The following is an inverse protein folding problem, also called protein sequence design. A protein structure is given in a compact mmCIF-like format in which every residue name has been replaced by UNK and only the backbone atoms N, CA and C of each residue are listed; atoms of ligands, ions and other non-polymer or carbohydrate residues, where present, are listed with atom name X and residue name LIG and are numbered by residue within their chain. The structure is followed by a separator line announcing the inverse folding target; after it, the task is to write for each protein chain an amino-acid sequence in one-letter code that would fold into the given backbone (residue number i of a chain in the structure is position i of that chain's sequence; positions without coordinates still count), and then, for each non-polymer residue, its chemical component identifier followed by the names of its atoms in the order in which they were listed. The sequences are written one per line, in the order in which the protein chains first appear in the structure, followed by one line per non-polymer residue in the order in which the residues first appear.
data_IF_076718539033
#
_entry.id   IF_076718539033
#
_cell.length_a   1.000
_cell.length_b   1.000
_cell.length_c   1.000
_cell.angle_alpha   90.00
_cell.angle_beta   90.00
_cell.angle_gamma   90.00
#
_symmetry.space_group_name_H-M   'P 1'
#
loop_
_entity.id
_entity.type
_entity.pdbx_description
1 polymer ?
#
# COMPACT_ATOMS: atom_id res chain seq x y z
N UNK A 1 -28.04 4.82 31.84
CA UNK A 1 -27.53 3.46 31.35
C UNK A 1 -26.20 3.54 30.24
N UNK A 2 -25.12 2.99 30.79
CA UNK A 2 -24.79 1.62 30.81
C UNK A 2 -24.14 0.84 29.78
N UNK A 3 -23.35 0.57 29.34
CA UNK A 3 -22.87 -0.33 28.18
C UNK A 3 -23.52 -0.58 27.16
N UNK A 4 -22.70 -1.09 26.19
CA UNK A 4 -21.64 -1.50 25.15
C UNK A 4 -21.74 -1.16 24.00
N UNK A 5 -20.28 -1.00 23.96
CA UNK A 5 -19.50 -1.68 22.37
C UNK A 5 -18.27 -1.37 22.06
N UNK A 6 -17.91 -2.15 23.55
CA UNK A 6 -16.47 -2.29 23.52
C UNK A 6 -16.08 -3.91 22.56
N UNK A 7 -16.02 -3.97 21.90
CA UNK A 7 -16.36 -5.80 21.13
C UNK A 7 -14.26 -6.09 21.37
N UNK A 8 -14.26 -6.84 23.26
CA UNK A 8 -13.17 -7.58 22.99
C UNK A 8 -13.34 -8.72 22.28
N UNK A 9 -12.35 -8.97 21.72
CA UNK A 9 -11.76 -9.88 21.01
C UNK A 9 -11.87 -10.99 22.04
N UNK A 10 -12.91 -11.60 22.32
CA UNK A 10 -12.92 -12.81 22.79
C UNK A 10 -12.50 -14.46 22.14
N UNK A 11 -11.41 -14.95 21.86
CA UNK A 11 -11.37 -16.11 21.61
C UNK A 11 -10.00 -16.48 21.74
N UNK A 12 -9.33 -17.02 22.73
CA UNK A 12 -7.64 -17.59 22.44
C UNK A 12 -7.26 -17.74 20.96
N UNK A 13 -6.59 -16.30 20.50
CA UNK A 13 -5.68 -16.58 19.37
C UNK A 13 -4.56 -17.15 19.50
N UNK A 14 -4.19 -18.40 18.84
CA UNK A 14 -2.78 -18.95 19.51
C UNK A 14 -1.97 -18.11 18.64
N UNK A 15 -0.88 -17.61 18.98
CA UNK A 15 -0.07 -16.65 18.86
C UNK A 15 -0.08 -16.79 17.27
N UNK A 16 -0.27 -16.17 16.26
CA UNK A 16 0.40 -16.58 15.28
C UNK A 16 2.11 -16.57 14.83
N UNK A 17 2.75 -17.58 14.55
CA UNK A 17 4.34 -17.63 14.59
C UNK A 17 4.55 -16.15 13.59
N UNK A 18 5.66 -15.87 14.28
CA UNK A 18 5.76 -14.25 13.63
C UNK A 18 7.61 -14.25 13.53
N UNK A 19 8.17 -14.20 12.01
CA UNK A 19 10.00 -13.85 11.80
C UNK A 19 10.06 -12.26 11.88
N UNK A 20 11.71 -12.40 11.84
CA UNK A 20 11.79 -10.94 12.29
C UNK A 20 12.41 -10.93 10.82
N UNK A 21 11.35 -9.75 10.03
CA UNK A 21 11.78 -9.51 8.59
C UNK A 21 11.66 -7.61 8.80
N UNK A 22 12.33 -7.32 7.61
CA UNK A 22 12.62 -5.64 7.07
C UNK A 22 11.55 -5.53 6.38
N UNK A 23 11.15 -4.40 5.96
CA UNK A 23 10.09 -4.21 5.19
C UNK A 23 9.94 -4.77 3.78
N UNK A 24 11.40 -4.56 3.01
CA UNK A 24 11.29 -5.20 1.61
C UNK A 24 10.93 -7.01 1.80
N UNK A 25 11.18 -7.12 2.97
CA UNK A 25 11.12 -8.89 2.61
C UNK A 25 9.68 -9.36 3.28
N UNK A 26 8.73 -7.99 4.30
CA UNK A 26 7.51 -8.53 4.33
C UNK A 26 6.91 -8.26 3.34
N UNK A 27 6.84 -7.50 1.91
CA UNK A 27 6.52 -6.82 0.71
C UNK A 27 6.86 -8.29 0.15
N UNK A 28 7.57 -8.87 0.16
CA UNK A 28 7.93 -10.28 -0.40
C UNK A 28 6.55 -11.42 0.10
N UNK A 29 7.12 -11.23 1.20
CA UNK A 29 6.19 -12.27 2.64
C UNK A 29 4.43 -12.46 1.79
N UNK A 30 4.73 -10.77 1.17
CA UNK A 30 3.02 -10.90 1.09
C UNK A 30 2.72 -11.36 -0.34
N UNK A 31 3.31 -10.52 -1.33
CA UNK A 31 3.33 -11.18 -2.89
C UNK A 31 3.73 -12.90 -2.76
N UNK A 32 4.43 -13.46 -2.20
CA UNK A 32 4.36 -14.82 -2.33
C UNK A 32 3.52 -15.65 -1.54
N UNK A 33 2.66 -14.95 -0.66
CA UNK A 33 1.26 -15.86 0.07
C UNK A 33 0.52 -15.44 -0.91
N UNK A 34 0.42 -13.96 -2.11
CA UNK A 34 -0.80 -13.88 -2.84
C UNK A 34 -0.73 -14.96 -3.86
N UNK A 35 0.64 -14.73 -4.20
CA UNK A 35 0.76 -16.03 -5.48
C UNK A 35 0.46 -17.72 -5.12
N UNK A 36 0.40 -18.16 -3.69
CA UNK A 36 0.52 -19.20 -3.12
C UNK A 36 -1.30 -19.30 -3.05
N UNK A 37 -1.87 -18.50 -2.62
CA UNK A 37 -3.35 -19.03 -2.39
C UNK A 37 -3.98 -18.92 -3.55
N UNK A 38 -3.62 -17.47 -4.53
CA UNK A 38 -4.21 -17.01 -6.02
C UNK A 38 -3.53 -17.57 -7.48
N UNK A 39 -3.54 -19.01 -7.93
CA UNK A 39 -2.98 -19.43 -8.75
C UNK A 39 -3.11 -18.18 -9.93
N UNK A 40 -4.05 -17.33 -10.15
CA UNK A 40 -4.28 -16.43 -11.52
C UNK A 40 -3.55 -14.64 -10.88
N UNK A 41 -2.44 -14.96 -9.68
CA UNK A 41 -1.99 -14.23 -9.22
C UNK A 41 -0.23 -13.84 -10.48
N UNK A 42 -0.08 -12.96 -10.86
CA UNK A 42 1.28 -12.41 -11.59
C UNK A 42 1.95 -11.34 -11.41
N UNK A 43 3.42 -11.66 -11.13
CA UNK A 43 3.93 -10.14 -10.72
C UNK A 43 5.03 -9.61 -12.34
N UNK A 44 4.54 -8.66 -12.40
CA UNK A 44 5.43 -7.95 -13.16
C UNK A 44 5.80 -6.74 -13.73
N UNK A 45 6.75 -6.10 -14.22
CA UNK A 45 7.55 -4.47 -14.24
C UNK A 45 8.91 -4.77 -14.44
N UNK A 46 9.27 -3.64 -14.77
CA UNK A 46 10.74 -3.35 -14.58
C UNK A 46 11.27 -4.30 -13.97
N UNK A 47 12.68 -5.15 -14.20
CA UNK A 47 13.28 -6.27 -13.56
C UNK A 47 12.83 -6.98 -12.22
N UNK A 48 11.62 -6.86 -12.29
CA UNK A 48 11.30 -7.84 -11.09
C UNK A 48 11.90 -9.48 -11.45
N UNK A 49 11.88 -9.78 -12.35
CA UNK A 49 12.57 -11.13 -12.69
C UNK A 49 13.51 -11.76 -11.84
N UNK A 50 14.22 -10.97 -11.89
CA UNK A 50 15.90 -11.36 -11.23
C UNK A 50 15.87 -10.52 -9.44
N UNK A 51 14.51 -10.17 -8.96
CA UNK A 51 14.56 -10.19 -7.79
C UNK A 51 13.94 -8.00 -7.44
N UNK A 52 13.86 -7.62 -8.37
CA UNK A 52 13.99 -6.31 -8.27
C UNK A 52 14.80 -5.22 -8.25
N UNK A 53 14.87 -4.35 -8.02
CA UNK A 53 15.91 -3.15 -7.85
C UNK A 53 16.10 -3.41 -6.50
N UNK A 54 15.20 -3.24 -5.39
CA UNK A 54 14.99 -3.37 -4.04
C UNK A 54 14.86 -4.46 -3.55
N UNK A 55 15.24 -5.66 -4.51
CA UNK A 55 14.53 -7.27 -3.81
C UNK A 55 13.42 -7.26 -3.04
N UNK A 56 12.88 -6.65 -3.60
CA UNK A 56 11.14 -7.17 -3.62
C UNK A 56 10.73 -8.48 -3.97
N UNK A 57 10.99 -8.79 -5.12
CA UNK A 57 10.62 -10.04 -5.81
C UNK A 57 11.68 -11.05 -5.85
N UNK A 58 12.56 -10.90 -4.88
CA UNK A 58 13.35 -11.94 -4.65
C UNK A 58 13.08 -13.45 -4.96
N UNK A 59 13.28 -14.76 -5.29
CA UNK A 59 13.28 -16.20 -5.37
C UNK A 59 11.65 -16.30 -6.32
N UNK A 60 11.02 -14.93 -5.62
CA UNK A 60 9.69 -15.46 -6.94
C UNK A 60 9.40 -16.08 -8.18
N UNK A 61 10.35 -15.97 -8.86
CA UNK A 61 10.70 -16.55 -10.14
C UNK A 61 10.65 -17.89 -10.13
N UNK A 62 11.79 -18.10 -9.56
CA UNK A 62 12.37 -19.58 -9.31
C UNK A 62 10.90 -20.12 -8.49
N UNK A 63 10.57 -19.81 -7.53
CA UNK A 63 9.14 -20.65 -6.95
C UNK A 63 7.72 -20.56 -7.93
N UNK A 64 7.53 -19.19 -8.46
CA UNK A 64 6.56 -19.44 -9.16
C UNK A 64 6.08 -19.46 -10.41
N UNK A 65 7.27 -19.57 -11.29
CA UNK A 65 7.65 -19.96 -13.07
C UNK A 65 8.03 -18.58 -13.49
N UNK A 66 8.04 -18.62 -14.47
CA UNK A 66 8.73 -17.26 -15.75
C UNK A 66 7.15 -16.74 -16.13
N UNK A 67 6.20 -17.49 -16.26
CA UNK A 67 4.71 -17.10 -16.17
C UNK A 67 4.25 -16.32 -15.34
N UNK A 68 4.44 -16.17 -14.58
CA UNK A 68 3.77 -15.68 -13.36
C UNK A 68 4.58 -14.75 -12.54
N UNK A 69 5.99 -14.52 -13.07
CA UNK A 69 7.15 -13.11 -12.37
C UNK A 69 8.07 -13.05 -13.73
N UNK A 70 7.26 -12.18 -14.40
CA UNK A 70 8.38 -11.84 -15.57
C UNK A 70 8.61 -10.26 -15.72
N UNK A 71 9.58 -9.66 -16.45
CA UNK A 71 10.48 -8.97 -16.80
C UNK A 71 8.44 -8.28 -17.86
N UNK A 72 8.36 -6.41 -18.05
CA UNK A 72 8.32 -6.11 -19.24
C UNK A 72 8.86 -4.89 -20.02
N UNK A 73 8.68 -4.81 -20.93
CA UNK A 73 9.34 -3.54 -21.18
C UNK A 73 9.67 -2.75 -20.57
N UNK A 74 10.39 -1.27 -20.69
CA UNK A 74 10.86 -0.22 -19.92
C UNK A 74 10.10 0.82 -20.56
N UNK A 75 8.71 0.73 -20.30
CA UNK A 75 7.81 1.64 -20.44
C UNK A 75 6.02 1.59 -19.55
N UNK A 76 6.21 2.83 -18.57
CA UNK A 76 5.06 2.27 -17.41
C UNK A 76 3.43 2.47 -17.94
N UNK A 77 3.16 3.54 -19.01
CA UNK A 77 2.01 3.02 -19.28
C UNK A 77 1.78 1.62 -20.08
N UNK A 78 2.83 1.42 -20.59
CA UNK A 78 2.69 -0.12 -21.52
C UNK A 78 2.02 -1.52 -20.48
N UNK A 79 3.29 -0.98 -18.69
CA UNK A 79 2.95 -1.69 -17.54
C UNK A 79 1.33 -1.78 -16.96
N UNK A 80 0.98 -0.34 -17.08
CA UNK A 80 -0.23 -0.22 -16.28
C UNK A 80 -1.70 -0.31 -17.38
N UNK A 81 -1.41 -0.55 -18.62
CA UNK A 81 -2.66 -1.32 -19.81
C UNK A 81 -2.79 -2.27 -19.76
N UNK A 82 -1.44 -3.59 -19.42
CA UNK A 82 -1.24 -4.13 -19.88
C UNK A 82 -1.93 -5.29 -18.50
N UNK A 83 -1.87 -3.79 -16.92
CA UNK A 83 -2.26 -4.60 -15.75
C UNK A 83 -3.75 -4.54 -15.82
N UNK A 84 -3.88 -3.69 -16.31
CA UNK A 84 -6.11 -3.16 -16.70
C UNK A 84 -6.43 -4.63 -17.66
N UNK A 85 -5.72 -4.81 -18.36
CA UNK A 85 -6.47 -5.83 -19.12
C UNK A 85 -6.31 -7.05 -18.62
N UNK A 86 -5.33 -7.41 -17.79
CA UNK A 86 -4.88 -9.00 -16.99
C UNK A 86 -6.24 -8.80 -16.00
N UNK A 87 -6.27 -7.88 -15.63
CA UNK A 87 -6.96 -7.57 -14.23
C UNK A 87 -8.68 -7.94 -14.90
N UNK A 88 -9.03 -7.41 -15.95
CA UNK A 88 -10.47 -7.37 -16.49
C UNK A 88 -10.73 -8.50 -16.99
N UNK A 89 -9.43 -9.72 -17.63
CA UNK A 89 -10.02 -11.05 -17.43
C UNK A 89 -10.18 -11.61 -15.84
N UNK A 90 -10.97 -11.39 -14.83
CA UNK A 90 -10.45 -11.92 -13.76
C UNK A 90 -9.44 -12.80 -12.88
N UNK A 91 -8.15 -12.13 -13.70
CA UNK A 91 -6.88 -12.56 -13.26
C UNK A 91 -6.08 -11.44 -11.64
N UNK A 92 -5.14 -11.96 -11.17
CA UNK A 92 -4.88 -10.65 -10.39
C UNK A 92 -3.74 -10.06 -10.87
N UNK A 93 -3.53 -9.33 -10.82
CA UNK A 93 -2.28 -7.91 -11.36
C UNK A 93 -1.96 -7.28 -10.14
N UNK A 94 -0.35 -7.56 -9.71
CA UNK A 94 0.35 -7.08 -8.97
C UNK A 94 1.53 -6.08 -9.84
N UNK A 95 1.37 -5.23 -10.65
CA UNK A 95 1.93 -4.47 -11.13
C UNK A 95 3.24 -3.67 -10.53
N UNK A 96 4.70 -3.76 -10.61
CA UNK A 96 5.89 -3.00 -10.25
C UNK A 96 5.97 -1.63 -11.21
N UNK A 97 5.84 -0.57 -10.61
CA UNK A 97 6.16 0.79 -10.96
C UNK A 97 7.54 0.67 -10.54
N UNK A 98 8.57 1.11 -11.01
CA UNK A 98 10.24 1.34 -10.40
C UNK A 98 10.49 1.89 -9.22
N UNK A 99 9.93 3.33 -9.32
CA UNK A 99 10.00 4.37 -8.67
C UNK A 99 8.41 5.10 -8.79
N UNK A 100 8.34 5.57 -7.56
CA UNK A 100 6.52 6.30 -7.49
C UNK A 100 7.10 7.80 -8.51
N UNK A 101 7.79 7.74 -8.85
CA UNK A 101 8.87 9.82 -9.67
C UNK A 101 8.50 8.92 -11.12
N UNK A 102 8.29 7.47 -11.32
CA UNK A 102 8.17 7.62 -12.89
C UNK A 102 6.68 6.73 -12.94
N UNK A 103 5.88 7.04 -12.11
CA UNK A 103 4.46 6.70 -12.48
C UNK A 103 3.47 7.37 -13.26
N UNK A 104 4.07 8.55 -13.45
CA UNK A 104 3.67 9.60 -13.95
C UNK A 104 3.00 9.09 -15.42
N UNK A 105 3.90 8.90 -16.73
CA UNK A 105 3.30 7.99 -17.92
C UNK A 105 2.14 7.16 -17.57
N UNK A 106 1.87 6.47 -16.80
CA UNK A 106 1.19 5.70 -16.30
C UNK A 106 -0.12 6.33 -15.99
N UNK A 107 -0.31 7.65 -15.68
CA UNK A 107 -0.86 8.42 -14.92
C UNK A 107 -2.60 8.28 -15.78
N UNK A 108 -2.94 8.90 -16.75
CA UNK A 108 -3.79 8.51 -17.75
C UNK A 108 -4.38 7.04 -17.27
N UNK A 109 -3.51 5.79 -17.59
CA UNK A 109 -4.30 4.60 -17.33
C UNK A 109 -4.69 4.67 -16.05
N UNK A 110 -4.15 4.43 -14.98
CA UNK A 110 -4.54 4.72 -13.86
C UNK A 110 -5.88 5.83 -13.52
N UNK A 111 -5.92 6.83 -14.01
CA UNK A 111 -6.53 7.92 -13.46
C UNK A 111 -7.81 7.76 -14.77
N UNK A 112 -7.91 7.45 -16.01
CA UNK A 112 -9.21 7.72 -16.70
C UNK A 112 -9.56 5.97 -17.02
N UNK A 113 -8.80 5.05 -17.20
CA UNK A 113 -8.90 3.78 -17.40
C UNK A 113 -9.49 3.01 -16.30
N UNK A 114 -8.23 2.67 -15.32
CA UNK A 114 -8.04 1.88 -14.24
C UNK A 114 -9.31 2.14 -13.90
N UNK A 115 -9.07 3.43 -12.71
CA UNK A 115 -10.27 4.24 -11.56
C UNK A 115 -12.02 3.86 -12.42
N UNK A 116 -11.84 4.32 -13.28
CA UNK A 116 -13.11 4.56 -13.97
C UNK A 116 -13.80 3.17 -15.15
N UNK A 117 -12.74 2.09 -14.75
CA UNK A 117 -13.02 0.88 -15.30
C UNK A 117 -14.45 0.13 -14.74
N UNK A 118 -14.56 0.17 -13.87
CA UNK A 118 -16.01 -0.25 -13.27
C UNK A 118 -17.33 0.50 -13.49
N UNK A 119 -17.07 2.01 -13.29
CA UNK A 119 -18.61 3.06 -13.15
C UNK A 119 -18.62 2.72 -14.53
N UNK A 120 -17.64 3.08 -15.97
CA UNK A 120 -18.35 3.07 -16.72
C UNK A 120 -18.85 1.93 -17.68
N UNK A 121 -18.73 1.34 -17.39
CA UNK A 121 -19.35 -0.29 -17.77
C UNK A 121 -20.57 -0.33 -16.97
N UNK A 122 -21.18 0.48 -15.96
CA UNK A 122 -22.21 -0.28 -15.07
C UNK A 122 -22.50 -1.49 -14.52
N UNK A 123 -20.40 -2.00 -14.02
CA UNK A 123 -20.44 -3.24 -13.24
C UNK A 123 -20.33 -4.21 -14.29
N UNK A 124 -20.55 -4.43 -15.68
CA UNK A 124 -20.26 -5.01 -16.46
C UNK A 124 -18.89 -5.70 -16.27
N UNK A 125 -18.06 -5.06 -16.33
CA UNK A 125 -16.68 -5.47 -16.31
C UNK A 125 -15.91 -4.63 -15.61
N UNK A 126 -14.77 -5.16 -14.94
CA UNK A 126 -13.73 -4.35 -13.32
C UNK A 126 -12.41 -4.65 -13.84
N UNK A 127 -11.54 -3.49 -13.33
CA UNK A 127 -10.19 -4.37 -13.16
C UNK A 127 -9.52 -4.04 -11.74
N UNK A 128 -10.68 -4.86 -10.79
CA UNK A 128 -10.65 -4.49 -9.58
C UNK A 128 -9.48 -5.30 -8.75
N UNK A 129 -9.39 -6.32 -9.14
CA UNK A 129 -7.60 -7.30 -9.09
C UNK A 129 -6.33 -6.74 -9.51
N UNK A 130 -6.06 -5.74 -9.24
CA UNK A 130 -5.25 -5.21 -9.60
C UNK A 130 -4.58 -4.15 -8.61
N UNK A 131 -3.33 -4.27 -8.30
CA UNK A 131 -2.61 -3.45 -7.42
C UNK A 131 -1.08 -2.87 -8.21
N UNK A 132 -1.34 -1.52 -8.01
CA UNK A 132 -0.10 -1.13 -8.67
C UNK A 132 0.53 -0.82 -7.46
N UNK A 133 2.14 -1.08 -7.23
CA UNK A 133 3.10 -0.69 -6.30
C UNK A 133 4.25 -0.07 -6.70
N UNK A 134 4.64 0.42 -6.22
CA UNK A 134 5.92 2.02 -6.28
C UNK A 134 6.62 1.77 -4.94
N UNK A 135 7.81 2.21 -4.97
CA UNK A 135 8.84 3.13 -3.82
C UNK A 135 8.61 4.24 -4.02
N UNK A 136 7.93 4.79 -3.08
CA UNK A 136 7.53 6.27 -2.70
C UNK A 136 8.44 6.82 -1.86
N UNK A 137 8.30 8.20 -1.56
CA UNK A 137 9.05 8.99 -0.50
C UNK A 137 10.47 9.35 -0.55
N UNK A 138 11.15 10.17 0.16
CA UNK A 138 12.39 10.63 -0.02
C UNK A 138 13.28 9.31 0.56
N UNK A 139 14.51 9.79 0.13
CA UNK A 139 15.61 8.48 0.81
C UNK A 139 16.88 9.35 0.62
N UNK A 140 17.23 10.54 1.06
CA UNK A 140 18.09 11.43 1.53
C UNK A 140 19.11 11.73 0.45
N UNK A 141 19.48 11.43 -0.86
CA UNK A 141 19.64 11.44 -1.92
C UNK A 141 18.94 11.64 -2.81
N UNK A 142 17.88 11.26 -3.33
CA UNK A 142 16.95 10.87 -4.49
C UNK A 142 16.88 11.67 -5.26
N UNK A 143 17.12 13.46 -5.27
CA UNK A 143 17.01 14.24 -5.59
C UNK A 143 15.31 14.47 -6.62
N UNK A 144 15.61 14.63 -7.52
CA UNK A 144 13.90 14.63 -7.94
C UNK A 144 13.40 13.83 -8.59
N UNK A 145 14.10 12.58 -8.52
CA UNK A 145 13.24 11.52 -9.21
C UNK A 145 13.39 10.46 -8.90
N UNK A 146 13.94 10.50 -7.76
CA UNK A 146 13.87 9.01 -6.68
C UNK A 146 13.69 9.66 -5.06
N UNK A 147 12.47 10.78 -5.02
CA UNK A 147 12.04 11.38 -3.88
C UNK A 147 10.81 11.50 -3.69
N UNK A 148 9.73 11.85 -4.64
CA UNK A 148 8.48 12.07 -4.76
C UNK A 148 7.66 11.44 -4.05
N UNK A 149 6.54 12.42 -3.31
CA UNK A 149 5.49 11.62 -2.52
C UNK A 149 4.18 11.59 -3.29
N UNK A 150 4.14 11.36 -4.45
CA UNK A 150 2.50 11.69 -5.45
C UNK A 150 1.54 10.48 -4.67
N UNK A 151 1.24 10.90 -3.79
CA UNK A 151 -0.06 10.31 -3.06
C UNK A 151 -1.55 11.34 -3.64
N UNK A 152 -1.32 12.95 -3.41
CA UNK A 152 -2.06 13.73 -3.50
C UNK A 152 -2.38 13.68 -5.10
N UNK A 153 -1.98 13.39 -6.02
CA UNK A 153 -2.01 13.60 -7.45
C UNK A 153 -3.09 12.12 -7.53
N UNK A 154 -3.07 11.20 -6.98
CA UNK A 154 -4.30 10.14 -6.75
C UNK A 154 -5.48 10.34 -6.25
N UNK A 155 -5.22 11.09 -4.80
CA UNK A 155 -6.24 11.30 -3.98
C UNK A 155 -7.37 11.81 -4.44
N UNK A 156 -7.39 12.70 -5.52
CA UNK A 156 -8.31 13.21 -6.50
C UNK A 156 -8.98 12.74 -7.08
N UNK A 157 -8.69 11.18 -7.41
CA UNK A 157 -9.67 9.98 -8.66
C UNK A 157 -10.27 9.22 -7.57
N UNK A 158 -12.02 9.37 -7.97
CA UNK A 158 -13.03 8.24 -7.46
C UNK A 158 -12.61 7.07 -8.22
N UNK A 159 -12.77 5.85 -7.36
CA UNK A 159 -12.40 4.85 -7.66
C UNK A 159 -10.67 3.90 -8.07
N UNK A 160 -10.09 4.57 -7.32
CA UNK A 160 -9.08 4.02 -7.30
C UNK A 160 -9.01 4.25 -4.91
N UNK A 161 -7.99 2.98 -4.40
CA UNK A 161 -7.39 3.45 -3.51
C UNK A 161 -6.29 3.88 -3.55
N UNK A 162 -5.56 4.38 -2.30
CA UNK A 162 -4.25 4.55 -2.23
C UNK A 162 -3.70 4.25 -1.12
N UNK A 163 -2.54 3.70 -0.46
CA UNK A 163 -2.13 2.88 0.61
C UNK A 163 -0.84 3.28 0.74
N UNK A 164 -0.09 3.45 2.12
CA UNK A 164 0.65 3.73 2.56
C UNK A 164 1.05 3.35 3.68
N UNK A 165 2.26 2.23 4.02
CA UNK A 165 2.41 1.46 5.23
C UNK A 165 3.64 2.20 6.01
N UNK A 166 3.68 2.17 7.30
CA UNK A 166 4.65 2.77 7.88
C UNK A 166 5.60 1.86 8.51
N UNK A 167 5.31 0.51 8.46
CA UNK A 167 6.02 -0.50 9.43
C UNK A 167 6.10 -2.06 8.39
N UNK A 168 7.41 -3.00 8.85
CA UNK A 168 6.59 -4.31 7.96
C UNK A 168 5.60 -4.98 8.11
N UNK A 169 5.19 -4.97 9.65
CA UNK A 169 3.76 -5.86 9.34
C UNK A 169 3.03 -5.20 9.00
N UNK A 170 2.51 -3.52 8.16
CA UNK A 170 1.60 -3.30 8.11
C UNK A 170 1.65 -3.32 6.64
N UNK A 171 3.06 -3.43 5.96
CA UNK A 171 3.33 -3.55 4.64
C UNK A 171 3.13 -4.85 4.59
N UNK A 172 2.92 -6.00 5.18
CA UNK A 172 2.53 -7.27 4.35
C UNK A 172 1.13 -7.06 4.13
N UNK A 173 0.23 -7.00 5.70
CA UNK A 173 -0.73 -6.93 5.92
C UNK A 173 -1.82 -6.11 4.70
N UNK A 174 -1.41 -4.91 5.04
CA UNK A 174 -1.90 -3.64 3.80
C UNK A 174 -1.94 -4.38 2.43
N UNK A 175 -0.53 -4.82 1.96
CA UNK A 175 -0.66 -5.03 0.71
C UNK A 175 -0.98 -6.79 -0.02
N UNK A 176 -0.96 -7.42 1.14
CA UNK A 176 -2.28 -8.64 0.84
C UNK A 176 -3.70 -7.95 0.96
N UNK A 177 -3.86 -6.99 2.05
CA UNK A 177 -5.10 -6.23 1.57
C UNK A 177 -5.88 -5.91 0.25
N UNK A 178 -4.72 -4.64 -0.02
CA UNK A 178 -4.84 -4.41 -1.24
C UNK A 178 -4.56 -5.26 -2.61
N UNK A 179 -4.16 -6.44 -2.53
CA UNK A 179 -4.10 -7.50 -3.67
C UNK A 179 -5.68 -8.20 -4.07
N UNK A 180 -6.44 -8.11 -2.79
CA UNK A 180 -7.72 -8.77 -2.35
C UNK A 180 -8.89 -7.66 -2.83
N UNK A 181 -8.44 -6.42 -3.05
CA UNK A 181 -9.60 -5.77 -2.72
C UNK A 181 -10.45 -5.74 -4.35
N UNK A 182 -11.51 -5.61 -4.32
CA UNK A 182 -11.89 -5.45 -5.86
C UNK A 182 -12.06 -4.36 -6.52
N UNK A 183 -10.85 -3.24 -5.94
CA UNK A 183 -11.05 -2.20 -6.82
C UNK A 183 -9.65 -2.10 -6.82
N UNK A 184 -8.84 -1.02 -8.60
CA UNK A 184 -7.46 -0.86 -8.38
C UNK A 184 -7.12 0.18 -7.36
N UNK A 185 -6.17 -0.76 -6.83
CA UNK A 185 -4.98 -0.12 -5.60
C UNK A 185 -3.80 0.29 -6.07
N UNK A 186 -3.19 2.07 -5.73
CA UNK A 186 -2.33 2.38 -5.84
C UNK A 186 -1.55 2.01 -4.11
N UNK A 187 -0.18 1.15 -4.13
CA UNK A 187 0.68 1.07 -2.77
C UNK A 187 1.71 1.29 -3.66
N UNK A 188 2.00 2.48 -2.10
CA UNK A 188 3.39 3.49 -2.37
C UNK A 188 3.74 2.32 -0.96
N UNK A 189 5.34 2.74 -1.36
CA UNK A 189 5.96 1.34 -0.43
C UNK A 189 7.55 2.52 0.14
N UNK A 190 7.11 2.96 1.33
CA UNK A 190 8.26 3.96 1.82
C UNK A 190 10.09 3.45 1.49
N UNK A 191 10.62 4.10 0.46
CA UNK A 191 11.66 3.18 0.03
C UNK A 191 12.69 3.76 1.18
N UNK A 192 12.66 4.40 1.99
CA UNK A 192 14.01 4.63 3.28
C UNK A 192 14.14 4.02 4.14
N UNK A 193 12.77 2.95 4.49
CA UNK A 193 12.11 2.06 5.14
C UNK A 193 12.65 0.20 4.81
N UNK A 194 12.77 0.35 3.48
CA UNK A 194 12.85 -1.29 3.05
C UNK A 194 13.88 -1.37 3.79
N UNK A 195 14.99 -1.67 4.27
CA UNK A 195 15.99 -1.58 5.04
C UNK A 195 16.37 -1.55 6.44
N UNK A 196 16.25 -0.19 7.06
CA UNK A 196 15.77 0.17 8.02
C UNK A 196 14.89 0.16 8.66
N UNK A 197 13.73 -0.53 8.37
CA UNK A 197 12.74 -0.81 9.11
C UNK A 197 12.72 -2.52 9.52
N UNK A 198 12.62 -2.83 10.50
CA UNK A 198 12.18 -4.51 11.29
C UNK A 198 11.93 -4.78 12.40
N UNK A 199 10.92 -5.46 12.12
CA UNK A 199 9.68 -6.10 13.07
C UNK A 199 9.69 -7.70 13.10
N UNK A 200 9.04 -8.06 14.32
CA UNK A 200 8.33 -9.56 14.22
C UNK A 200 6.87 -9.48 13.27
N UNK A 201 7.15 -9.99 12.53
CA UNK A 201 5.94 -9.97 11.13
C UNK A 201 5.40 -11.49 11.43
N UNK A 202 3.40 -11.51 11.47
CA UNK A 202 3.47 -12.69 11.79
C UNK A 202 3.25 -13.76 9.74
N UNK A 203 3.90 -14.94 10.16
CA UNK A 203 3.88 -15.72 8.79
C UNK A 203 2.57 -15.94 8.37
N UNK A 204 2.66 -16.50 7.42
CA UNK A 204 1.27 -16.81 6.95
C UNK A 204 0.42 -15.58 6.28
N UNK A 205 -0.93 -16.16 6.39
CA UNK A 205 -2.04 -15.22 5.81
C UNK A 205 -2.68 -14.52 7.00
N UNK A 206 -2.47 -12.91 6.79
CA UNK A 206 -3.35 -11.76 7.23
C UNK A 206 -3.28 -10.70 6.37
N UNK A 207 -4.47 -9.88 7.25
CA UNK A 207 -4.73 -8.42 6.29
C UNK A 207 -4.65 -6.93 7.97
N UNK A 208 -4.18 -5.97 7.48
CA UNK A 208 -4.86 -4.75 7.94
C UNK A 208 -5.84 -4.21 7.02
N UNK A 209 -7.20 -3.91 7.63
CA UNK A 209 -8.31 -3.22 6.80
C UNK A 209 -7.74 -1.90 6.45
N UNK A 210 -7.71 -1.93 5.04
CA UNK A 210 -7.99 -0.54 4.42
C UNK A 210 -9.05 0.47 4.98
N UNK A 211 -8.65 1.56 4.62
CA UNK A 211 -9.70 2.54 5.18
C UNK A 211 -9.66 3.20 6.65
N UNK A 212 -8.82 2.65 7.16
CA UNK A 212 -9.03 2.63 8.88
C UNK A 212 -7.55 3.15 9.14
N UNK A 213 -7.44 4.21 9.92
CA UNK A 213 -6.42 4.93 10.50
C UNK A 213 -6.17 3.80 11.90
N UNK A 214 -4.59 4.41 12.38
CA UNK A 214 -4.20 3.50 13.52
C UNK A 214 -3.63 4.62 14.44
N UNK A 215 -4.25 4.53 15.59
CA UNK A 215 -3.73 5.52 17.03
C UNK A 215 -2.56 4.78 17.07
N UNK A 216 -1.62 5.23 16.72
CA UNK A 216 -0.34 4.36 17.27
C UNK A 216 0.20 4.65 18.98
N UNK A 217 -0.24 5.69 18.88
CA UNK A 217 -0.13 6.29 20.08
C UNK A 217 -1.07 7.55 20.53
N UNK A 218 -2.01 7.07 22.25
CA UNK A 218 -3.03 8.23 22.57
C UNK A 218 -2.19 9.30 23.20
N UNK A 219 -3.02 10.35 23.27
CA UNK A 219 -3.06 12.11 23.67
C UNK A 219 -4.18 12.50 23.98
N UNK A 220 -4.04 13.28 24.81
CA UNK A 220 -4.86 14.54 24.92
C UNK A 220 -5.00 15.83 24.28
N UNK A 221 -3.78 16.12 24.45
CA UNK A 221 -3.33 17.95 24.12
C UNK A 221 -3.19 18.29 22.56
N UNK A 222 -2.93 17.36 21.54
CA UNK A 222 -3.16 17.72 20.01
C UNK A 222 -3.23 16.53 19.12
N UNK A 223 -3.76 16.29 18.35
CA UNK A 223 -3.90 15.30 17.47
C UNK A 223 -2.36 16.01 16.16
N UNK A 224 -1.59 14.29 15.95
CA UNK A 224 -0.72 14.84 14.73
C UNK A 224 -1.59 13.48 14.01
N UNK A 225 -1.49 13.57 12.52
CA UNK A 225 -2.05 12.67 11.53
C UNK A 225 -0.29 12.78 10.64
N UNK A 226 -0.24 11.81 10.40
CA UNK A 226 0.91 11.31 9.22
C UNK A 226 0.93 9.67 8.77
N UNK A 227 1.65 9.65 7.27
CA UNK A 227 1.78 8.13 7.27
C UNK A 227 2.82 8.25 6.54
N UNK A 228 3.37 6.98 6.59
CA UNK A 228 4.85 5.92 5.96
C UNK A 228 5.92 6.49 6.88
N UNK A 229 6.91 7.01 5.88
CA UNK A 229 8.42 6.82 6.62
C UNK A 229 8.16 8.03 7.93
N UNK A 230 7.58 9.31 7.16
CA UNK A 230 7.08 9.93 8.78
C UNK A 230 6.45 9.98 9.60
N UNK A 231 5.87 8.71 10.08
CA UNK A 231 5.82 8.03 11.51
C UNK A 231 6.84 7.38 12.63
N UNK A 232 8.37 7.57 12.09
CA UNK A 232 8.91 7.42 12.81
C UNK A 232 9.55 8.23 13.63
N UNK A 233 8.55 9.49 13.97
CA UNK A 233 9.44 10.87 14.11
C UNK A 233 8.71 10.39 15.88
N UNK A 234 9.59 10.25 16.93
CA UNK A 234 8.92 9.85 18.49
C UNK A 234 8.37 11.00 19.38
N UNK A 235 6.75 11.35 18.78
CA UNK A 235 6.14 12.37 19.38
C UNK A 235 5.66 11.60 20.72
N UNK A 236 5.14 12.88 21.61
CA UNK A 236 4.53 12.25 23.03
C UNK A 236 3.14 12.86 23.09
N UNK A 237 2.48 12.85 21.65
CA UNK A 237 0.98 13.26 21.44
C UNK A 237 0.35 12.04 20.76
N UNK A 238 -1.07 12.63 20.84
CA UNK A 238 -1.74 11.51 19.91
C UNK A 238 -1.78 11.85 18.69
N UNK A 239 -1.36 10.29 18.05
CA UNK A 239 -0.51 10.21 17.14
C UNK A 239 -1.02 8.89 15.79
N UNK A 240 -1.37 9.27 14.90
CA UNK A 240 -2.26 8.61 14.22
C UNK A 240 -1.51 8.63 12.81
N UNK A 241 -1.53 6.91 12.59
CA UNK A 241 -1.20 6.89 10.85
C UNK A 241 -1.91 6.77 10.00
N UNK A 242 -2.34 7.31 9.11
CA UNK A 242 -3.81 7.60 8.24
C UNK A 242 -3.78 6.26 7.50
N UNK A 243 -2.72 5.64 7.42
CA UNK A 243 -2.20 4.59 6.13
C UNK A 243 -3.02 4.52 5.00
N UNK A 244 -4.30 4.64 4.75
CA UNK A 244 -4.79 5.20 3.33
C UNK A 244 -5.35 6.03 3.09
N UNK A 245 -4.93 7.01 2.35
CA UNK A 245 -5.07 8.22 1.77
C UNK A 245 -6.40 8.20 1.28
N UNK A 246 -7.04 7.14 -0.28
CA UNK A 246 -7.82 7.33 -0.33
C UNK A 246 -8.49 5.99 -0.27
N UNK A 247 -10.40 5.61 0.20
CA UNK A 247 -10.76 6.22 1.05
C UNK A 247 -10.13 6.58 2.66
N UNK A 248 -9.84 7.70 3.08
CA UNK A 248 -9.38 7.78 4.63
C UNK A 248 -10.22 7.93 5.60
N UNK A 249 -10.12 7.65 6.49
CA UNK A 249 -10.67 7.31 7.94
C UNK A 249 -11.12 8.60 8.63
N UNK A 250 -11.80 9.36 7.92
CA UNK A 250 -13.04 10.06 8.36
C UNK A 250 -13.24 10.36 9.75
N UNK A 251 -13.83 9.60 10.36
CA UNK A 251 -14.69 9.14 12.11
C UNK A 251 -13.15 9.29 12.95
N UNK A 252 -12.31 8.06 12.63
CA UNK A 252 -10.67 8.05 13.63
C UNK A 252 -10.37 9.61 13.72
N UNK A 253 -10.23 10.45 12.89
CA UNK A 253 -9.42 11.53 12.80
C UNK A 253 -10.33 12.55 13.33
N UNK A 254 -11.60 12.73 13.01
CA UNK A 254 -12.94 13.40 13.77
C UNK A 254 -13.02 13.53 15.22
N UNK A 255 -13.16 11.97 15.91
CA UNK A 255 -13.04 11.86 16.96
C UNK A 255 -11.72 11.78 17.73
N UNK A 256 -10.64 11.91 16.86
CA UNK A 256 -9.27 11.94 17.77
C UNK A 256 -9.50 13.59 18.04
N UNK A 257 -9.59 14.32 17.14
CA UNK A 257 -9.62 15.95 16.61
C UNK A 257 -10.49 16.82 18.07
N UNK A 258 -11.99 16.09 17.87
CA UNK A 258 -12.16 15.86 19.10
C UNK A 258 -12.51 15.97 20.49
N UNK A 259 -11.35 15.27 20.74
CA UNK A 259 -11.31 15.26 22.27
C UNK A 259 -9.85 15.94 22.41
N UNK A 260 -9.03 16.27 21.62
CA UNK A 260 -7.98 17.06 21.89
C UNK A 260 -7.81 18.58 21.09
N UNK A 261 -8.92 19.17 20.45
CA UNK A 261 -8.98 20.19 19.99
C UNK A 261 -8.24 21.06 19.09
N UNK A 262 -7.20 20.53 18.96
CA UNK A 262 -5.85 20.92 17.62
C UNK A 262 -5.83 19.33 16.73
N UNK A 263 -5.09 20.24 15.80
CA UNK A 263 -4.95 18.80 14.41
C UNK A 263 -3.78 19.67 13.84
N UNK A 264 -2.62 19.04 13.35
CA UNK A 264 -1.27 18.94 13.18
C UNK A 264 -1.18 17.66 11.87
N UNK A 265 -0.99 17.78 10.37
CA UNK A 265 -0.87 16.88 9.40
C UNK A 265 0.30 16.98 9.11
N UNK A 266 1.23 16.03 9.15
CA UNK A 266 2.43 16.68 8.76
C UNK A 266 2.77 15.15 7.26
N UNK A 267 3.24 15.43 6.07
CA UNK A 267 3.31 14.99 4.86
C UNK A 267 5.00 15.19 4.40
N UNK A 268 5.82 14.60 3.42
CA UNK A 268 6.97 14.60 2.52
C UNK A 268 6.30 15.67 1.58
N UNK A 269 5.20 15.46 1.07
CA UNK A 269 4.98 16.04 -0.27
C UNK A 269 4.79 17.76 -0.34
N UNK A 270 4.85 18.55 -1.13
CA UNK A 270 4.85 19.81 -1.11
C UNK A 270 3.27 20.52 -0.55
N UNK A 271 3.05 21.38 0.26
CA UNK A 271 2.02 21.80 0.86
C UNK A 271 1.35 22.39 -0.20
N UNK A 272 2.40 23.41 -1.79
CA UNK A 272 1.56 24.60 -2.22
C UNK A 272 1.62 25.84 -2.07
N UNK A 273 1.85 26.81 -2.63
CA UNK A 273 2.41 27.82 -2.26
C UNK A 273 1.49 28.76 -2.92
#
# INVERSE_FOLDING_TARGET
MLAKSVRRFSSAAVPLKTERMNMFTALNDAMRVAMETDPTAAVFGEDVAFGGVFRCTVDLREQFGEDRVFNSPLCEQGIAGFAIGYASVGRTAIAEIQFADYIFPAFDQIVNEAAKFRYRSGNQWDCGKLTFRAPYGAVGHGAHYHSQSPEAYFAHTPGLKVVIPRNPVQAKGLLLASIRDPNPVVFFEPKALYRASVAEVPVGDFTVPLGQADIVRSGSDVTIVGWGAQMQAGVSCELIDLQTILPWDVDTIEQSVRKTGRLIVSHEAPVSC
#
